data_IF_532113773780
#
_entry.id   IF_532113773780
#
_cell.length_a   1.000
_cell.length_b   1.000
_cell.length_c   1.000
_cell.angle_alpha   90.00
_cell.angle_beta   90.00
_cell.angle_gamma   90.00
#
_symmetry.space_group_name_H-M   'P 1'
#
loop_
_entity.id
_entity.type
_entity.pdbx_description
1 polymer ?
#
# COMPACT_ATOMS: atom_id res chain seq x y z
N UNK A 1 2.24 -4.06 -9.82
CA UNK A 1 1.74 -5.12 -9.31
C UNK A 1 2.04 -5.29 -7.72
N UNK A 2 3.08 -4.95 -7.02
CA UNK A 2 2.98 -4.07 -5.85
C UNK A 2 3.03 -3.33 -4.92
N UNK A 3 2.06 -2.17 -4.38
CA UNK A 3 2.16 -0.74 -3.63
C UNK A 3 3.12 -1.47 -2.15
N UNK A 4 3.75 -0.13 -1.99
CA UNK A 4 4.74 0.15 -0.83
C UNK A 4 4.66 1.13 -0.06
N UNK A 5 3.54 0.80 0.81
CA UNK A 5 3.26 2.25 1.88
C UNK A 5 4.70 1.86 2.71
N UNK A 6 4.81 3.30 3.54
CA UNK A 6 6.22 3.52 3.99
C UNK A 6 6.47 4.78 4.58
N UNK A 7 6.40 4.67 5.81
CA UNK A 7 7.37 6.42 6.59
C UNK A 7 8.55 7.20 6.01
N UNK A 8 8.50 7.51 4.50
CA UNK A 8 9.75 8.27 3.78
C UNK A 8 10.81 8.63 5.05
N UNK A 9 10.28 9.77 5.87
CA UNK A 9 11.34 10.23 6.59
C UNK A 9 12.43 8.82 7.56
N UNK A 10 11.60 8.02 7.80
CA UNK A 10 12.22 7.00 8.44
C UNK A 10 12.73 6.05 7.71
N UNK A 11 12.57 5.17 6.74
CA UNK A 11 13.07 4.39 5.57
C UNK A 11 13.13 4.25 4.43
N UNK A 12 13.12 5.55 3.89
CA UNK A 12 13.58 6.16 2.34
C UNK A 12 14.63 5.69 1.77
N UNK A 13 15.83 5.92 2.11
CA UNK A 13 16.81 5.80 1.61
C UNK A 13 18.08 4.51 2.39
N UNK A 14 16.96 3.60 3.17
CA UNK A 14 17.50 2.19 3.65
C UNK A 14 16.34 0.88 3.50
N UNK A 15 15.81 0.68 3.86
CA UNK A 15 14.95 -0.44 4.13
C UNK A 15 14.17 -0.68 3.12
N UNK A 16 13.62 0.69 2.66
CA UNK A 16 12.91 0.97 1.80
C UNK A 16 13.21 1.05 -0.25
N UNK A 17 14.17 1.33 0.19
CA UNK A 17 15.31 1.69 -1.07
C UNK A 17 15.87 0.06 -1.42
N UNK A 18 16.57 -0.58 -0.14
CA UNK A 18 17.20 -1.89 -0.54
C UNK A 18 15.40 -2.87 -0.67
N UNK A 19 14.12 -2.57 -0.33
CA UNK A 19 13.43 -3.78 -0.40
C UNK A 19 12.75 -3.42 -2.11
N UNK A 20 12.73 -1.97 -2.34
CA UNK A 20 12.63 -1.48 -4.20
C UNK A 20 13.33 -2.12 -4.40
N UNK A 21 14.56 -2.15 -4.38
CA UNK A 21 15.52 -2.75 -5.23
C UNK A 21 15.33 -4.14 -5.69
N UNK A 22 15.44 -5.01 -4.54
CA UNK A 22 15.25 -6.35 -4.28
C UNK A 22 14.12 -6.65 -5.40
N UNK A 23 12.49 -6.19 -5.17
CA UNK A 23 11.51 -6.26 -6.17
C UNK A 23 11.83 -5.92 -7.61
N UNK A 24 12.70 -4.96 -7.84
CA UNK A 24 13.02 -4.44 -9.04
C UNK A 24 13.81 -5.86 -10.06
N UNK A 25 14.69 -6.00 -9.04
CA UNK A 25 15.85 -7.06 -9.66
C UNK A 25 14.82 -8.50 -10.08
N UNK A 26 13.94 -8.55 -9.20
CA UNK A 26 13.21 -9.69 -9.74
C UNK A 26 11.99 -9.38 -10.39
N UNK A 27 12.05 -8.34 -11.54
CA UNK A 27 11.24 -8.01 -12.37
C UNK A 27 9.94 -7.54 -11.51
N UNK A 28 9.63 -7.69 -10.71
CA UNK A 28 8.44 -7.18 -9.93
C UNK A 28 7.93 -5.86 -9.94
N UNK A 29 7.24 -5.39 -10.74
CA UNK A 29 6.40 -3.84 -10.77
C UNK A 29 5.75 -3.48 -9.71
N UNK A 30 6.56 -2.42 -9.21
CA UNK A 30 6.32 -2.22 -7.60
C UNK A 30 6.59 -0.30 -7.93
N UNK A 31 5.25 0.10 -7.10
CA UNK A 31 4.54 1.45 -6.96
C UNK A 31 5.41 2.06 -5.68
N UNK A 32 5.61 2.82 -5.23
CA UNK A 32 6.65 3.73 -4.08
C UNK A 32 5.96 4.83 -3.92
N UNK A 33 4.98 5.41 -2.54
CA UNK A 33 4.92 6.44 -2.39
C UNK A 33 6.27 6.84 -2.07
N UNK A 34 6.06 7.90 -2.96
CA UNK A 34 7.23 8.90 -3.18
C UNK A 34 7.42 10.48 -1.92
N UNK A 35 6.59 10.57 -1.10
CA UNK A 35 5.99 11.28 -0.40
C UNK A 35 7.01 11.72 0.52
N UNK A 36 8.44 12.82 -0.59
CA UNK A 36 9.04 13.91 -0.02
C UNK A 36 8.14 15.22 -0.37
N UNK A 37 8.02 14.85 -1.07
CA UNK A 37 7.73 16.32 -2.14
C UNK A 37 6.48 16.79 -3.04
N UNK A 38 5.69 16.43 -2.51
CA UNK A 38 4.01 16.66 -3.29
C UNK A 38 3.33 16.30 -1.79
N UNK A 39 2.92 17.95 -1.53
CA UNK A 39 2.01 18.47 -0.66
C UNK A 39 1.19 17.66 -0.02
N UNK A 40 0.82 17.01 0.90
CA UNK A 40 -0.40 16.66 1.98
C UNK A 40 -1.82 16.60 1.10
N UNK A 41 -1.89 15.19 0.31
CA UNK A 41 -2.64 15.15 -0.93
C UNK A 41 -3.22 13.89 -1.13
N UNK A 42 -3.89 13.25 -0.67
CA UNK A 42 -4.11 11.34 -1.37
C UNK A 42 -4.61 12.02 -2.65
N UNK A 43 -3.44 11.93 -3.74
CA UNK A 43 -3.90 11.92 -4.81
C UNK A 43 -5.30 10.89 -5.05
N UNK A 44 -6.06 11.51 -5.95
CA UNK A 44 -6.85 10.13 -6.56
C UNK A 44 -5.97 8.93 -7.81
N UNK A 45 -4.97 9.32 -8.20
CA UNK A 45 -3.92 8.20 -8.98
C UNK A 45 -3.53 7.53 -7.90
N UNK A 46 -3.35 8.03 -6.74
CA UNK A 46 -2.65 6.88 -5.15
C UNK A 46 -3.15 6.28 -5.08
N UNK A 47 -4.63 6.49 -5.14
CA UNK A 47 -5.70 5.74 -4.91
C UNK A 47 -6.04 4.90 -6.00
N UNK A 48 -6.26 5.17 -6.90
CA UNK A 48 -6.45 3.40 -7.61
C UNK A 48 -4.97 2.82 -8.35
N UNK A 49 -3.92 3.40 -8.00
CA UNK A 49 -2.54 2.48 -8.31
C UNK A 49 -2.67 1.59 -6.56
N UNK A 50 -3.56 1.81 -5.57
CA UNK A 50 -3.43 0.54 -4.76
C UNK A 50 -4.65 -0.40 -4.64
N UNK A 51 -5.66 0.26 -5.81
CA UNK A 51 -6.98 -0.30 -5.75
C UNK A 51 -6.70 -1.63 -7.37
N UNK A 52 -5.18 -1.27 -8.02
CA UNK A 52 -4.56 -2.21 -9.10
C UNK A 52 -4.03 -2.40 -8.68
N UNK A 53 -3.44 -2.61 -7.68
CA UNK A 53 -2.43 -3.45 -7.04
C UNK A 53 -2.41 -5.03 -6.54
N UNK A 54 -1.88 -5.72 -6.94
CA UNK A 54 -2.57 -7.10 -6.57
C UNK A 54 -2.14 -7.51 -4.51
N UNK A 55 -1.06 -6.62 -4.78
CA UNK A 55 -0.39 -6.84 -3.28
C UNK A 55 0.47 -5.69 -2.79
N UNK A 56 -0.27 -5.12 -1.30
CA UNK A 56 -0.43 -4.43 -0.36
C UNK A 56 1.01 -4.66 0.20
N UNK A 57 2.59 -3.68 0.55
CA UNK A 57 3.45 -3.93 1.51
C UNK A 57 3.47 -3.35 2.55
N UNK A 58 3.34 -3.25 3.31
CA UNK A 58 3.45 -1.94 4.48
C UNK A 58 4.76 -1.70 5.50
N UNK A 59 5.59 -1.01 5.45
CA UNK A 59 6.66 -0.88 5.93
C UNK A 59 6.67 -0.03 7.27
N UNK A 60 5.76 -1.15 8.73
CA UNK A 60 5.76 -0.13 9.74
C UNK A 60 7.12 0.51 10.25
N UNK A 61 7.08 1.52 11.05
CA UNK A 61 8.12 2.21 11.20
C UNK A 61 8.21 3.35 12.66
N UNK A 62 8.97 3.90 13.61
CA UNK A 62 9.02 4.17 14.61
C UNK A 62 7.68 5.66 14.38
N UNK A 63 8.10 6.04 13.64
CA UNK A 63 7.23 7.66 13.04
C UNK A 63 6.07 7.37 12.19
N UNK A 64 5.63 6.46 11.78
CA UNK A 64 4.74 5.46 11.20
C UNK A 64 3.23 6.70 11.05
N UNK A 65 2.91 6.27 11.78
CA UNK A 65 1.38 6.78 12.65
C UNK A 65 1.66 8.27 13.48
N UNK A 66 2.42 8.87 13.18
CA UNK A 66 2.50 10.02 12.97
C UNK A 66 2.31 10.94 12.11
N UNK A 67 2.18 10.40 10.65
CA UNK A 67 1.82 10.71 9.69
C UNK A 67 -0.13 10.53 9.29
N UNK A 68 -0.26 11.31 9.42
CA UNK A 68 -2.09 11.35 9.32
C UNK A 68 -2.07 10.60 7.79
N UNK A 69 -1.76 10.86 6.85
CA UNK A 69 -1.12 10.55 5.45
C UNK A 69 -1.27 8.85 5.26
N UNK A 70 -0.35 8.29 6.30
CA UNK A 70 0.01 6.91 6.20
C UNK A 70 -1.08 6.21 6.88
N UNK A 71 -1.43 6.56 7.97
CA UNK A 71 -3.06 5.74 8.14
C UNK A 71 -3.98 6.01 7.28
N UNK A 72 -4.19 7.27 6.54
CA UNK A 72 -5.63 7.38 5.63
C UNK A 72 -5.08 6.79 4.49
N UNK A 73 -3.75 6.64 4.02
CA UNK A 73 -3.35 5.24 2.74
C UNK A 73 -3.11 3.81 3.53
N UNK A 74 -3.18 3.40 4.63
CA UNK A 74 -3.36 2.39 5.42
C UNK A 74 -5.26 1.90 5.90
N UNK A 75 -5.99 3.12 5.55
CA UNK A 75 -7.23 3.15 6.11
C UNK A 75 -7.69 2.49 4.50
N UNK A 76 -7.52 2.95 3.69
CA UNK A 76 -7.78 2.58 1.92
C UNK A 76 -7.42 1.50 1.56
N UNK A 77 -6.18 0.56 1.91
CA UNK A 77 -5.94 -0.42 1.96
C UNK A 77 -6.15 -1.30 2.59
N UNK A 78 -6.84 -1.02 3.52
CA UNK A 78 -8.08 -1.43 4.37
C UNK A 78 -9.42 -2.23 3.87
N UNK A 79 -9.75 -0.83 3.25
CA UNK A 79 -10.87 -0.74 2.55
C UNK A 79 -10.83 -1.69 1.37
N UNK A 80 -10.09 -1.32 0.33
CA UNK A 80 -9.85 -2.51 -1.01
C UNK A 80 -9.70 -3.74 -0.37
N UNK A 81 -8.84 -4.04 0.50
CA UNK A 81 -9.18 -5.46 1.17
C UNK A 81 -10.06 -6.03 1.18
N UNK A 82 -10.79 -5.41 2.66
CA UNK A 82 -11.82 -5.82 2.95
C UNK A 82 -13.23 -5.98 2.16
N UNK A 83 -13.08 -4.94 0.82
CA UNK A 83 -13.64 -4.92 -0.17
C UNK A 83 -13.93 -6.48 -1.27
N UNK A 84 -12.64 -7.03 -1.15
CA UNK A 84 -12.77 -8.60 -1.01
C UNK A 84 -12.88 -9.59 -0.92
N UNK A 85 -12.31 -9.22 0.74
CA UNK A 85 -13.39 -10.34 1.90
C UNK A 85 -14.62 -10.35 1.79
N UNK A 86 -15.22 -9.27 1.61
CA UNK A 86 -17.27 -9.23 1.22
C UNK A 86 -17.15 -10.15 -0.03
N UNK A 87 -16.57 -9.38 -1.34
CA UNK A 87 -16.67 -10.25 -2.56
C UNK A 87 -16.93 -11.83 -2.12
N UNK A 88 -16.06 -12.52 -1.36
CA UNK A 88 -15.00 -14.08 -1.01
C UNK A 88 -16.32 -14.42 0.03
N UNK A 89 -16.69 -13.47 0.70
CA UNK A 89 -17.51 -14.23 1.74
C UNK A 89 -19.02 -14.15 0.92
N UNK A 90 -19.29 -13.12 0.26
CA UNK A 90 -20.80 -13.36 -0.28
C UNK A 90 -20.61 -14.68 -1.47
N UNK A 91 -19.45 -15.04 -1.92
CA UNK A 91 -19.32 -16.34 -2.97
C UNK A 91 -18.78 -17.59 -1.94
N UNK A 92 -18.71 -17.32 -0.73
CA UNK A 92 -19.02 -18.17 0.26
C UNK A 92 -20.06 -18.95 0.59
N UNK A 93 -20.85 -17.68 0.71
CA UNK A 93 -22.16 -17.83 0.83
C UNK A 93 -22.98 -18.69 0.31
N UNK A 94 -22.84 -18.66 -1.41
CA UNK A 94 -23.53 -18.68 -2.14
C UNK A 94 -23.06 -20.21 -2.69
N UNK A 95 -22.32 -20.80 -1.81
CA UNK A 95 -21.85 -22.60 -2.19
C UNK A 95 -22.15 -23.15 -0.83
N UNK A 96 -23.12 -23.21 -0.17
CA UNK A 96 -23.62 -23.83 0.72
C UNK A 96 -25.19 -24.18 -0.14
N UNK A 97 -24.82 -26.01 -0.09
CA UNK A 97 -26.43 -26.28 -0.48
C UNK A 97 -27.18 -26.12 0.44
#
# INVERSE_FOLDING_TARGET
EVFLSFRGKDTRNNFTDYLYKALSQKGIETFIDNKLNRGEEITPELLRTIEESMVAVIVFSQNYADSPWCLEELVHIMECQEGSWAECFTRLLRRRP
#
